data_IF_698526132131
#
_entry.id   IF_698526132131
#
_cell.length_a   1.000
_cell.length_b   1.000
_cell.length_c   1.000
_cell.angle_alpha   90.00
_cell.angle_beta   90.00
_cell.angle_gamma   90.00
#
_symmetry.space_group_name_H-M   'P 1'
#
loop_
_entity.id
_entity.type
_entity.pdbx_description
1 polymer ?
#
# COMPACT_ATOMS: atom_id res chain seq x y z
N UNK A 1 2.86 8.36 -8.98
CA UNK A 1 3.98 7.31 -8.31
C UNK A 1 4.49 7.58 -6.86
N UNK A 2 4.77 6.49 -6.17
CA UNK A 2 5.17 6.42 -4.92
C UNK A 2 6.71 5.66 -4.72
N UNK A 3 7.56 5.73 -3.98
CA UNK A 3 8.24 5.19 -3.88
C UNK A 3 8.88 4.57 -2.36
N UNK A 4 8.75 3.15 -2.47
CA UNK A 4 9.03 2.55 -1.30
C UNK A 4 10.61 2.18 -0.88
N UNK A 5 10.71 2.36 -0.10
CA UNK A 5 12.46 2.38 0.50
C UNK A 5 13.03 1.03 1.29
N UNK A 6 14.22 0.98 0.51
CA UNK A 6 14.60 -0.59 0.91
C UNK A 6 15.76 -0.14 1.93
N UNK A 7 15.36 0.14 3.32
CA UNK A 7 16.59 0.75 4.47
C UNK A 7 17.30 -0.18 4.67
N UNK A 8 17.31 -2.10 4.20
CA UNK A 8 18.30 -2.86 4.65
C UNK A 8 19.10 -2.83 3.27
N UNK A 9 19.13 -2.53 2.55
CA UNK A 9 20.18 -2.02 1.30
C UNK A 9 21.67 -1.59 2.11
N UNK A 10 22.57 -1.84 1.78
CA UNK A 10 23.77 -1.11 1.87
C UNK A 10 24.65 -1.13 0.79
N UNK A 11 25.26 -0.60 0.71
CA UNK A 11 26.41 0.20 -0.72
C UNK A 11 27.95 -0.70 -0.45
N UNK A 12 28.07 -1.32 0.90
CA UNK A 12 28.98 -1.71 1.34
C UNK A 12 29.10 -3.24 0.58
N UNK A 13 27.99 -3.87 0.59
CA UNK A 13 27.72 -5.21 0.18
C UNK A 13 28.10 -5.72 -1.65
N UNK A 14 28.72 -6.17 -1.98
CA UNK A 14 29.02 -6.83 -2.76
C UNK A 14 28.11 -7.55 -3.82
N UNK A 15 27.43 -6.79 -4.61
CA UNK A 15 25.90 -7.89 -5.43
C UNK A 15 24.93 -8.71 -4.25
N UNK A 16 24.92 -7.75 -3.48
CA UNK A 16 23.63 -8.11 -2.53
C UNK A 16 22.67 -8.83 -3.20
N UNK A 17 22.08 -10.03 -2.40
CA UNK A 17 20.44 -10.34 -3.71
C UNK A 17 19.20 -9.65 -2.60
N UNK A 18 18.62 -8.74 -3.51
CA UNK A 18 17.43 -8.25 -3.03
C UNK A 18 16.31 -8.98 -3.08
N UNK A 19 15.27 -9.44 -2.51
CA UNK A 19 13.95 -10.06 -2.87
C UNK A 19 12.71 -9.06 -2.26
N UNK A 20 11.92 -8.67 -2.04
CA UNK A 20 10.64 -8.00 -1.56
C UNK A 20 9.35 -9.10 -1.83
N UNK A 21 8.93 -8.85 -0.83
CA UNK A 21 7.38 -9.39 -0.43
C UNK A 21 6.62 -7.94 0.16
N UNK A 22 5.34 -9.32 -0.51
CA UNK A 22 3.73 -8.20 0.24
C UNK A 22 3.50 -8.91 1.02
N UNK A 23 2.99 -8.40 1.86
CA UNK A 23 1.84 -8.90 3.22
C UNK A 23 0.28 -8.19 3.15
N UNK A 24 -0.45 -8.69 3.18
CA UNK A 24 -1.72 -8.60 3.14
C UNK A 24 -2.60 -9.35 3.77
N UNK A 25 -2.67 -9.20 5.71
CA UNK A 25 -3.63 -9.98 6.45
C UNK A 25 -2.51 -11.27 6.73
N UNK A 26 -2.98 -12.50 6.28
CA UNK A 26 -2.33 -13.69 6.50
C UNK A 26 -1.46 -13.76 5.01
N UNK A 27 -1.76 -13.41 4.03
CA UNK A 27 -1.22 -13.57 3.12
C UNK A 27 -0.18 -13.18 2.92
N UNK A 28 1.06 -13.84 2.03
CA UNK A 28 2.79 -13.07 1.97
C UNK A 28 2.78 -13.34 0.64
N UNK A 29 3.07 -12.32 -0.37
CA UNK A 29 3.57 -13.24 -1.62
C UNK A 29 4.90 -12.35 -1.43
N UNK A 30 6.07 -13.67 -2.55
CA UNK A 30 7.12 -12.95 -3.00
C UNK A 30 6.82 -12.78 -4.56
N UNK A 31 6.91 -11.11 -4.40
CA UNK A 31 6.76 -10.68 -6.05
C UNK A 31 8.45 -9.67 -6.72
N UNK A 32 9.37 -9.99 -5.48
CA UNK A 32 10.58 -9.58 -6.96
C UNK A 32 11.75 -10.70 -6.05
N UNK A 33 12.30 -11.19 -7.24
CA UNK A 33 13.26 -12.22 -6.60
C UNK A 33 14.08 -12.35 -7.96
N UNK A 34 15.54 -12.68 -7.82
CA UNK A 34 16.19 -13.66 -9.14
C UNK A 34 16.07 -12.02 -9.87
N UNK A 35 16.29 -10.90 -9.56
CA UNK A 35 16.38 -9.44 -10.46
C UNK A 35 15.08 -9.38 -11.29
N UNK A 36 13.61 -10.53 -11.31
CA UNK A 36 12.60 -10.35 -11.97
C UNK A 36 11.34 -10.01 -11.39
N UNK A 37 10.31 -9.35 -11.62
CA UNK A 37 9.22 -9.05 -10.59
C UNK A 37 8.25 -10.09 -11.41
N UNK A 38 7.59 -10.17 -10.76
CA UNK A 38 6.00 -11.31 -10.79
C UNK A 38 4.79 -10.76 -11.13
N UNK A 39 4.01 -11.23 -11.64
CA UNK A 39 2.69 -10.15 -12.14
C UNK A 39 1.95 -10.69 -10.61
N UNK A 40 1.10 -9.59 -10.56
CA UNK A 40 0.93 -8.12 -11.32
C UNK A 40 1.61 -6.74 -11.45
N UNK A 41 3.16 -6.98 -10.81
CA UNK A 41 3.34 -5.96 -10.72
C UNK A 41 4.89 -5.62 -11.70
N UNK A 42 4.85 -6.29 -12.83
CA UNK A 42 5.60 -5.96 -13.97
C UNK A 42 5.83 -5.07 -14.04
N UNK A 43 4.23 -4.52 -14.78
CA UNK A 43 4.84 -3.45 -15.90
C UNK A 43 4.33 -2.20 -15.28
N UNK A 44 4.30 -2.11 -13.68
CA UNK A 44 3.49 -0.62 -12.69
C UNK A 44 4.88 -0.67 -11.71
N UNK A 45 5.06 -1.51 -11.54
CA UNK A 45 6.47 -1.14 -10.16
C UNK A 45 8.13 -1.36 -11.27
N UNK A 46 8.57 -0.26 -10.90
CA UNK A 46 9.91 -0.28 -11.38
C UNK A 46 11.14 -0.48 -9.99
N UNK A 47 12.47 -1.36 -10.40
CA UNK A 47 13.12 -1.96 -9.42
C UNK A 47 14.61 -1.03 -9.12
N UNK A 48 14.71 -0.37 -8.27
CA UNK A 48 15.98 0.02 -7.43
C UNK A 48 16.87 -0.84 -6.27
N UNK A 49 18.23 -0.99 -6.06
CA UNK A 49 18.47 -1.50 -5.17
C UNK A 49 18.08 -0.94 -4.42
N UNK A 50 18.08 0.15 -3.72
CA UNK A 50 17.88 1.20 -2.72
C UNK A 50 15.70 1.31 -2.39
N UNK A 51 15.03 0.61 -3.17
CA UNK A 51 13.33 1.25 -3.41
C UNK A 51 12.74 0.66 -4.30
N UNK A 52 11.35 0.08 -4.20
CA UNK A 52 11.10 0.21 -5.45
C UNK A 52 10.00 1.14 -6.08
N UNK A 53 9.46 1.83 -7.24
CA UNK A 53 8.14 2.62 -7.39
C UNK A 53 7.18 2.11 -8.40
N UNK A 54 6.52 2.45 -7.42
CA UNK A 54 5.11 2.27 -7.83
C UNK A 54 4.56 3.14 -9.23
N UNK A 55 4.24 3.38 -10.06
CA UNK A 55 4.16 4.77 -11.41
C UNK A 55 2.72 5.23 -10.93
N UNK A 56 1.51 3.99 -10.68
CA UNK A 56 0.35 4.47 -10.38
C UNK A 56 0.30 3.36 -9.28
N UNK A 57 -0.58 3.68 -7.99
CA UNK A 57 -1.17 2.80 -7.00
C UNK A 57 -2.49 2.94 -6.57
N UNK A 58 -3.51 2.19 -6.66
CA UNK A 58 -4.49 1.69 -5.70
C UNK A 58 -4.77 1.22 -4.47
N UNK A 59 -5.58 1.32 -4.44
CA UNK A 59 -6.40 0.99 -2.73
C UNK A 59 -5.89 -0.67 -2.20
N UNK A 60 -5.94 -1.37 -3.22
CA UNK A 60 -5.51 -2.69 -3.06
C UNK A 60 -4.05 -3.21 -3.16
N UNK A 61 -3.33 -1.84 -3.31
CA UNK A 61 -1.79 -2.69 -2.94
C UNK A 61 -1.43 -1.89 -1.54
N UNK A 62 -2.79 -1.56 -1.09
CA UNK A 62 -2.43 -0.80 0.65
C UNK A 62 -2.06 -2.66 1.60
N UNK A 63 -0.97 -2.74 2.06
CA UNK A 63 -0.14 -3.56 2.73
C UNK A 63 1.28 -3.39 3.05
N UNK A 64 1.52 -4.46 3.77
CA UNK A 64 3.64 -4.02 4.01
C UNK A 64 4.03 -4.82 3.12
N UNK A 65 5.19 -4.11 2.67
CA UNK A 65 6.22 -4.78 1.72
C UNK A 65 7.43 -4.50 2.63
N UNK A 66 7.58 -5.73 2.30
CA UNK A 66 9.05 -6.38 2.72
C UNK A 66 10.24 -6.64 2.41
N UNK A 67 11.26 -5.86 2.41
CA UNK A 67 12.89 -5.65 1.66
C UNK A 67 13.75 -6.77 2.18
N UNK A 68 13.74 -7.97 1.84
CA UNK A 68 15.25 -8.46 2.37
C UNK A 68 16.28 -8.64 1.62
N UNK A 69 17.17 -8.60 2.16
CA UNK A 69 18.78 -8.07 1.62
C UNK A 69 19.54 -9.21 2.11
N UNK A 70 20.46 -9.96 1.33
CA UNK A 70 21.20 -11.04 1.43
C UNK A 70 22.55 -10.18 1.01
N UNK A 71 23.95 -10.09 2.00
CA UNK A 71 24.66 -9.44 1.66
C UNK A 71 25.97 -10.17 1.84
N UNK A 72 27.07 -9.93 1.94
CA UNK A 72 28.81 -10.57 2.25
C UNK A 72 28.10 -11.00 3.40
N UNK A 73 28.89 -12.74 2.92
CA UNK A 73 28.90 -14.05 4.42
C UNK A 73 27.85 -14.12 5.00
N UNK A 74 26.56 -13.97 3.86
CA UNK A 74 25.37 -14.69 4.19
C UNK A 74 24.39 -13.45 5.20
N UNK A 75 25.03 -12.40 5.81
CA UNK A 75 24.39 -11.37 6.39
C UNK A 75 23.66 -10.76 5.22
N UNK A 76 22.29 -11.30 6.62
CA UNK A 76 20.66 -11.02 6.29
C UNK A 76 20.20 -9.85 7.14
N UNK A 77 19.89 -8.40 6.23
CA UNK A 77 18.86 -7.63 6.87
C UNK A 77 17.46 -7.29 5.84
N UNK A 78 16.82 -6.82 7.29
CA UNK A 78 15.58 -6.81 6.31
C UNK A 78 14.37 -5.21 7.20
N UNK A 79 14.14 -4.69 5.96
CA UNK A 79 13.02 -3.49 6.25
C UNK A 79 11.77 -3.64 5.63
N UNK A 80 10.47 -3.08 6.36
CA UNK A 80 9.74 -3.29 6.41
C UNK A 80 8.98 -1.90 6.25
N UNK A 81 7.76 -1.36 5.33
CA UNK A 81 6.95 -0.31 5.23
C UNK A 81 5.72 -0.92 4.93
N UNK A 82 4.49 0.10 5.54
CA UNK A 82 3.08 0.04 5.54
C UNK A 82 2.60 0.70 4.43
N UNK A 83 2.10 0.65 3.55
CA UNK A 83 1.59 1.59 2.05
C UNK A 83 0.59 2.03 2.71
N UNK A 84 -0.64 2.59 2.89
CA UNK A 84 -1.85 2.94 3.03
C UNK A 84 -1.69 4.30 1.54
N UNK A 85 -3.33 3.50 0.77
CA UNK A 85 -3.20 4.28 -0.38
C UNK A 85 -5.25 5.02 0.17
N UNK A 86 -5.14 6.15 0.44
CA UNK A 86 -6.53 6.36 0.66
C UNK A 86 -6.81 6.99 -0.82
N UNK A 87 -8.27 6.10 -1.11
CA UNK A 87 -8.81 7.09 -2.29
C UNK A 87 -9.67 7.94 -1.56
N UNK A 88 -10.43 9.50 -2.31
CA UNK A 88 -11.16 10.22 -1.99
C UNK A 88 -12.44 9.33 -2.17
N UNK A 89 -13.01 9.26 -0.72
CA UNK A 89 -14.43 8.79 -0.80
C UNK A 89 -14.73 9.83 -2.03
N UNK A 90 -15.46 9.28 -3.81
CA UNK A 90 -15.93 9.90 -4.29
C UNK A 90 -17.13 10.41 -3.51
N UNK A 91 -17.68 11.69 -3.62
CA UNK A 91 -18.81 12.33 -2.76
C UNK A 91 -19.39 11.84 -3.90
N UNK A 92 -20.39 10.48 -4.03
CA UNK A 92 -21.29 10.55 -4.82
C UNK A 92 -22.21 12.10 -4.74
N UNK A 93 -22.91 12.47 -5.56
CA UNK A 93 -23.56 13.49 -6.13
C UNK A 93 -24.89 13.02 -5.40
N UNK A 94 -25.27 12.65 -4.30
CA UNK A 94 -26.31 12.78 -3.60
C UNK A 94 -26.75 14.29 -3.47
N UNK A 95 -28.07 14.69 -3.78
CA UNK A 95 -28.98 15.68 -3.41
C UNK A 95 -28.69 15.62 -2.13
N UNK A 96 -28.44 16.84 -1.75
CA UNK A 96 -28.86 17.11 0.13
C UNK A 96 -29.93 16.65 0.18
N UNK A 97 -30.21 16.10 1.21
CA UNK A 97 -31.62 15.29 1.94
C UNK A 97 -32.21 16.69 2.15
N UNK A 98 -33.17 17.10 1.48
CA UNK A 98 -34.32 17.72 1.90
C UNK A 98 -34.31 18.48 3.30
N UNK A 99 -34.92 18.95 4.28
CA UNK A 99 -34.78 18.99 5.48
C UNK A 99 -36.77 19.17 5.41
N UNK A 100 -37.06 18.06 6.09
CA UNK A 100 -38.11 17.89 6.09
C UNK A 100 -38.80 19.40 6.75
N UNK A 101 -40.08 19.58 6.08
CA UNK A 101 -40.75 20.96 6.53
C UNK A 101 -41.88 20.41 7.80
N UNK A 102 -41.16 20.30 9.07
CA UNK A 102 -42.11 19.90 10.24
C UNK A 102 -42.20 21.33 10.64
N UNK A 103 -43.28 22.16 10.81
CA UNK A 103 -44.14 22.86 11.79
C UNK A 103 -44.84 21.86 12.40
N UNK A 104 -44.23 20.99 13.52
CA UNK A 104 -45.62 20.00 14.47
C UNK A 104 -45.98 21.15 15.55
N UNK A 105 -47.78 21.30 14.69
CA UNK A 105 -48.41 21.45 15.60
C UNK A 105 -49.07 20.43 16.49
N UNK A 106 -48.92 20.49 17.08
CA UNK A 106 -49.44 19.33 18.78
C UNK A 106 -50.98 20.18 18.71
N UNK A 107 -52.28 19.86 18.87
CA UNK A 107 -52.79 19.82 19.64
C UNK A 107 -53.81 18.43 20.21
N UNK A 108 -53.18 18.03 21.28
CA UNK A 108 -53.68 17.29 22.57
C UNK A 108 -54.04 18.55 23.99
N UNK A 109 -55.31 18.81 23.81
CA UNK A 109 -56.08 18.09 25.34
C UNK A 109 -56.46 17.29 25.65
N UNK A 110 -56.15 16.05 26.18
CA UNK A 110 -56.86 14.84 26.82
C UNK A 110 -57.14 15.52 27.86
N UNK A 111 -58.53 16.53 28.47
CA UNK A 111 -59.60 15.07 28.52
C UNK A 111 -60.66 16.03 28.06
#
# INVERSE_FOLDING_TARGET
>A
AVDIPCAAFRSSWSNPRIEWKFQKGSSLVLFYYGGQLTEPYRDRVQFSPTSIRFQSVTREDSGKYICEVVGDGSNIAKSEVNLIVQGEATAWPWPRPRPWPHPCPCPRPCP
#
